data_IF_870350165257
#
_entry.id   IF_870350165257
#
_cell.length_a   1.000
_cell.length_b   1.000
_cell.length_c   1.000
_cell.angle_alpha   90.00
_cell.angle_beta   90.00
_cell.angle_gamma   90.00
#
_symmetry.space_group_name_H-M   'P 1'
#
loop_
_entity.id
_entity.type
_entity.pdbx_description
1 polymer ?
#
# COMPACT_ATOMS: atom_id res chain seq x y z
N UNK A 1 1.88 -28.36 -0.99
CA UNK A 1 1.63 -27.57 -0.72
C UNK A 1 1.81 -26.83 0.26
N UNK A 2 2.60 -25.36 0.24
CA UNK A 2 2.89 -24.71 1.41
C UNK A 2 1.74 -24.26 2.08
N UNK A 3 1.98 -24.62 3.60
CA UNK A 3 0.91 -24.15 4.67
C UNK A 3 1.38 -23.01 5.26
N UNK A 4 0.10 -22.02 6.05
CA UNK A 4 0.36 -21.05 6.74
C UNK A 4 1.28 -21.27 7.75
N UNK A 5 0.77 -22.39 8.44
CA UNK A 5 1.45 -23.11 9.93
C UNK A 5 3.14 -23.14 9.20
N UNK A 6 3.45 -23.88 8.05
CA UNK A 6 4.84 -24.64 7.82
C UNK A 6 5.45 -22.92 7.76
N UNK A 7 5.41 -21.84 6.88
CA UNK A 7 5.87 -20.49 6.99
C UNK A 7 5.78 -20.20 8.65
N UNK A 8 4.91 -20.22 9.42
CA UNK A 8 5.21 -19.19 10.34
C UNK A 8 5.70 -19.99 11.41
N UNK A 9 6.08 -21.33 11.47
CA UNK A 9 7.29 -22.21 11.59
C UNK A 9 9.08 -21.45 11.67
N UNK A 10 9.01 -20.80 11.01
CA UNK A 10 10.32 -20.50 9.54
C UNK A 10 11.02 -19.25 11.24
N UNK A 11 12.17 -18.88 10.82
CA UNK A 11 12.79 -17.99 11.41
C UNK A 11 12.41 -16.60 10.69
N UNK A 12 12.64 -15.81 11.22
CA UNK A 12 11.88 -14.50 10.89
C UNK A 12 12.31 -14.04 9.72
N UNK A 13 13.86 -14.32 9.52
CA UNK A 13 14.55 -13.64 8.51
C UNK A 13 14.16 -14.66 7.42
N UNK A 14 13.95 -15.56 7.25
CA UNK A 14 13.84 -16.87 6.40
C UNK A 14 12.01 -16.20 5.99
N UNK A 15 11.55 -16.05 6.49
CA UNK A 15 9.94 -15.15 6.30
C UNK A 15 9.61 -14.10 5.72
N UNK A 16 10.68 -13.26 6.05
CA UNK A 16 10.93 -11.64 5.40
C UNK A 16 11.54 -12.30 3.39
N UNK A 17 12.28 -13.01 3.50
CA UNK A 17 12.94 -13.15 2.40
C UNK A 17 12.00 -13.78 1.66
N UNK A 18 11.14 -14.68 2.10
CA UNK A 18 10.20 -15.24 1.32
C UNK A 18 8.79 -14.25 0.93
N UNK A 19 8.73 -13.49 1.86
CA UNK A 19 7.41 -12.05 1.78
C UNK A 19 8.04 -11.20 0.38
N UNK A 20 9.56 -11.05 0.56
CA UNK A 20 10.09 -9.80 -0.56
C UNK A 20 10.08 -10.78 -1.85
N UNK A 21 10.25 -12.16 -2.08
CA UNK A 21 9.80 -13.09 -3.46
C UNK A 21 9.08 -12.97 -3.91
N UNK A 22 7.93 -12.98 -2.52
CA UNK A 22 6.39 -13.22 -3.56
C UNK A 22 5.85 -11.89 -4.36
N UNK A 23 6.49 -10.31 -2.98
CA UNK A 23 6.26 -9.37 -3.47
C UNK A 23 6.49 -9.39 -4.73
N UNK A 24 7.74 -9.46 -4.66
CA UNK A 24 8.73 -9.17 -6.62
C UNK A 24 7.69 -9.99 -7.62
N UNK A 25 7.45 -10.94 -6.93
CA UNK A 25 6.45 -11.72 -8.85
C UNK A 25 5.00 -11.86 -8.55
N UNK A 26 4.39 -10.95 -7.51
CA UNK A 26 3.73 -10.10 -8.00
C UNK A 26 3.19 -8.75 -8.20
N UNK A 27 4.81 -8.17 -8.22
CA UNK A 27 5.10 -6.85 -8.83
C UNK A 27 5.54 -6.92 -10.63
N UNK A 28 6.22 -8.06 -10.88
CA UNK A 28 6.28 -8.32 -11.93
C UNK A 28 5.98 -8.77 -13.32
N UNK A 29 4.46 -9.26 -12.76
CA UNK A 29 3.13 -9.88 -13.32
C UNK A 29 2.11 -8.51 -14.17
N UNK A 30 2.13 -7.50 -15.12
CA UNK A 30 1.37 -7.11 -15.82
C UNK A 30 0.18 -6.97 -15.75
N UNK A 31 -0.03 -8.02 -14.88
CA UNK A 31 -2.07 -8.70 -14.50
C UNK A 31 -2.48 -7.42 -13.64
N UNK A 32 -2.83 -6.50 -14.62
CA UNK A 32 -3.65 -5.12 -14.08
C UNK A 32 -5.33 -6.13 -12.71
N UNK A 33 -4.40 -5.30 -11.27
CA UNK A 33 -5.55 -6.01 -10.70
C UNK A 33 -6.85 -4.92 -10.99
N UNK A 34 -8.28 -5.41 -11.21
CA UNK A 34 -9.32 -4.61 -11.30
C UNK A 34 -8.92 -3.50 -9.82
N UNK A 35 -9.45 -2.22 -10.47
CA UNK A 35 -9.58 -1.31 -9.32
C UNK A 35 -10.88 -1.91 -8.64
N UNK A 36 -11.37 -1.57 -7.09
CA UNK A 36 -12.67 -1.83 -6.76
C UNK A 36 -13.54 -0.79 -7.27
N UNK A 37 -14.60 -0.86 -7.01
CA UNK A 37 -15.78 -0.62 -7.91
C UNK A 37 -16.04 1.03 -7.11
N UNK A 38 -15.56 1.33 -6.10
CA UNK A 38 -15.39 2.90 -5.14
C UNK A 38 -14.27 3.69 -5.24
N UNK A 39 -13.36 2.92 -5.70
CA UNK A 39 -11.86 3.63 -6.13
C UNK A 39 -11.87 4.98 -7.29
N UNK A 40 -13.00 4.98 -8.30
CA UNK A 40 -13.02 5.95 -9.24
C UNK A 40 -14.02 7.24 -8.49
N UNK A 41 -14.92 6.62 -7.96
CA UNK A 41 -15.62 7.75 -7.08
C UNK A 41 -14.98 8.77 -6.08
N UNK A 42 -14.05 7.76 -5.55
CA UNK A 42 -13.16 8.58 -4.32
C UNK A 42 -12.30 9.27 -4.97
N UNK A 43 -11.55 8.71 -6.02
CA UNK A 43 -10.54 9.60 -6.72
C UNK A 43 -11.08 10.75 -7.42
N UNK A 44 -12.28 10.97 -8.27
CA UNK A 44 -13.09 11.46 -8.76
C UNK A 44 -13.36 13.33 -7.88
N UNK A 45 -14.09 12.66 -6.38
CA UNK A 45 -14.41 12.87 -5.68
C UNK A 45 -13.08 14.17 -4.68
N UNK A 46 -11.68 13.71 -4.62
CA UNK A 46 -10.40 14.06 -4.43
C UNK A 46 -10.14 14.95 -5.29
N UNK A 47 -10.07 14.52 -6.80
CA UNK A 47 -9.82 15.43 -7.62
C UNK A 47 -10.31 16.84 -7.87
N UNK A 48 -11.70 16.91 -7.62
CA UNK A 48 -12.68 18.04 -7.31
C UNK A 48 -12.34 18.48 -6.34
N UNK A 49 -12.21 18.12 -4.98
CA UNK A 49 -11.65 19.04 -3.96
C UNK A 49 -10.25 19.65 -4.27
N UNK A 50 -10.06 19.11 -4.92
CA UNK A 50 -7.91 19.18 -5.26
C UNK A 50 -8.21 20.93 -6.33
N UNK A 51 -9.00 20.31 -7.14
CA UNK A 51 -9.16 21.78 -8.48
C UNK A 51 -10.07 22.91 -7.92
N UNK A 52 -11.57 22.50 -6.65
CA UNK A 52 -11.98 23.90 -6.03
C UNK A 52 -11.00 24.30 -4.77
N UNK A 53 -9.56 23.89 -4.82
CA UNK A 53 -8.56 24.42 -3.47
C UNK A 53 -9.05 24.21 -1.72
N UNK A 54 -9.56 23.00 -1.67
CA UNK A 54 -10.53 22.74 -0.61
C UNK A 54 -9.36 21.61 0.32
N UNK A 55 -8.72 20.89 -0.87
CA UNK A 55 -7.67 19.79 -0.34
C UNK A 55 -6.65 20.15 -1.13
N UNK A 56 -5.46 19.90 -0.41
CA UNK A 56 -3.87 20.19 -1.44
C UNK A 56 -3.33 18.96 -0.92
N UNK A 57 -2.15 18.65 -2.23
CA UNK A 57 -1.60 17.64 -1.98
C UNK A 57 -0.14 17.90 -0.92
N UNK A 58 0.33 16.77 -0.35
CA UNK A 58 1.52 16.86 0.39
C UNK A 58 2.33 16.56 0.18
N UNK A 59 3.57 16.59 -0.10
CA UNK A 59 4.89 15.72 0.57
C UNK A 59 4.69 14.60 1.31
N UNK A 60 4.74 13.21 0.06
CA UNK A 60 4.98 12.07 1.63
C UNK A 60 5.95 12.46 2.09
N UNK A 61 7.26 12.62 2.50
CA UNK A 61 8.02 12.31 3.25
C UNK A 61 7.30 13.55 4.44
N UNK A 62 6.95 14.43 4.11
CA UNK A 62 6.20 15.38 5.30
C UNK A 62 5.04 14.66 5.78
N UNK A 63 3.92 14.21 4.87
CA UNK A 63 2.94 13.52 5.64
C UNK A 63 3.42 12.17 6.37
N UNK A 64 4.67 11.37 6.62
CA UNK A 64 5.04 10.82 7.47
C UNK A 64 5.80 10.86 8.75
N UNK A 65 6.41 12.44 8.86
CA UNK A 65 6.95 13.64 9.80
C UNK A 65 5.27 13.77 10.30
N UNK A 66 4.53 14.08 10.00
CA UNK A 66 3.47 14.35 10.58
C UNK A 66 2.46 13.77 11.38
N UNK A 67 2.27 12.49 11.04
CA UNK A 67 1.66 10.92 11.25
C UNK A 67 2.65 10.68 12.60
N UNK A 68 3.80 10.70 12.53
CA UNK A 68 4.40 9.99 13.40
C UNK A 68 4.89 11.60 14.97
N UNK A 69 4.47 12.54 14.39
CA UNK A 69 4.78 13.76 15.36
C UNK A 69 3.62 13.17 16.08
N UNK A 70 2.36 13.26 15.69
CA UNK A 70 0.80 13.10 15.95
C UNK A 70 0.36 11.81 16.95
N UNK A 71 1.56 11.02 17.04
CA UNK A 71 1.33 9.54 17.90
C UNK A 71 2.16 10.22 19.20
N UNK A 72 2.89 11.36 19.36
CA UNK A 72 3.75 10.71 20.47
C UNK A 72 3.14 11.76 21.90
#
# INVERSE_FOLDING_TARGET
>A
MVTVDEILALPKDERLRIMELLWSGLTESDESIDSPSWHDEVLSETAKRVAEGTETPIDFSAAKEILRSERR
#
